data_IF_231104085680
#
_entry.id   IF_231104085680
#
_cell.length_a   1.000
_cell.length_b   1.000
_cell.length_c   1.000
_cell.angle_alpha   90.00
_cell.angle_beta   90.00
_cell.angle_gamma   90.00
#
_symmetry.space_group_name_H-M   'P 1'
#
loop_
_entity.id
_entity.type
_entity.pdbx_description
1 polymer ?
#
# COMPACT_ATOMS: atom_id res chain seq x y z
N UNK A 1 -83.86 -81.68 -11.41
CA UNK A 1 -82.58 -81.54 -10.90
C UNK A 1 -81.25 -81.24 -11.26
N UNK A 2 -80.81 -81.78 -12.46
CA UNK A 2 -79.70 -81.82 -13.43
C UNK A 2 -79.95 -80.16 -13.79
N UNK A 3 -80.91 -79.28 -14.58
CA UNK A 3 -81.07 -77.83 -15.11
C UNK A 3 -81.13 -76.82 -14.17
N UNK A 4 -81.15 -77.15 -12.49
CA UNK A 4 -81.55 -76.03 -11.83
C UNK A 4 -80.20 -76.12 -11.24
N UNK A 5 -79.25 -77.38 -10.44
CA UNK A 5 -77.76 -77.15 -10.37
C UNK A 5 -76.79 -76.08 -11.67
N UNK A 6 -77.14 -76.37 -13.17
CA UNK A 6 -76.28 -75.75 -14.17
C UNK A 6 -76.49 -73.90 -13.91
N UNK A 7 -77.88 -73.78 -13.97
CA UNK A 7 -78.17 -72.60 -14.29
C UNK A 7 -78.21 -71.46 -12.61
N UNK A 8 -77.59 -72.40 -11.22
CA UNK A 8 -77.25 -72.02 -10.54
C UNK A 8 -75.73 -71.75 -9.95
N UNK A 9 -74.65 -72.84 -10.73
CA UNK A 9 -73.72 -72.75 -11.12
C UNK A 9 -73.43 -71.28 -12.15
N UNK A 10 -73.97 -71.33 -13.04
CA UNK A 10 -73.96 -70.30 -14.09
C UNK A 10 -73.86 -69.03 -14.07
N UNK A 11 -74.76 -68.97 -12.77
CA UNK A 11 -75.11 -67.49 -12.34
C UNK A 11 -74.12 -66.99 -11.14
N UNK A 12 -73.39 -67.86 -10.43
CA UNK A 12 -72.32 -67.79 -10.00
C UNK A 12 -71.29 -67.65 -10.11
N UNK A 13 -70.92 -68.17 -11.23
CA UNK A 13 -69.57 -67.53 -12.01
C UNK A 13 -69.97 -66.02 -12.82
N UNK A 14 -71.35 -65.82 -13.51
CA UNK A 14 -71.40 -64.28 -14.26
C UNK A 14 -71.01 -63.32 -12.63
N UNK A 15 -71.73 -63.56 -11.85
CA UNK A 15 -71.46 -62.90 -10.34
C UNK A 15 -70.21 -62.44 -9.99
N UNK A 16 -69.44 -63.96 -10.17
CA UNK A 16 -68.00 -63.68 -9.76
C UNK A 16 -66.63 -62.79 -10.46
N UNK A 17 -67.10 -63.19 -12.09
CA UNK A 17 -66.72 -62.27 -12.86
C UNK A 17 -66.87 -60.65 -13.32
N UNK A 18 -68.34 -60.61 -12.91
CA UNK A 18 -68.82 -59.30 -11.97
C UNK A 18 -67.60 -58.79 -11.05
N UNK A 19 -67.56 -59.48 -10.29
CA UNK A 19 -67.02 -58.89 -8.74
C UNK A 19 -65.56 -58.86 -9.00
N UNK A 20 -65.08 -59.36 -9.60
CA UNK A 20 -63.90 -59.60 -9.83
C UNK A 20 -63.41 -57.84 -11.10
N UNK A 21 -64.06 -58.19 -12.10
CA UNK A 21 -63.65 -56.77 -12.67
C UNK A 21 -64.28 -55.73 -11.95
N UNK A 22 -65.22 -54.94 -11.21
CA UNK A 22 -65.61 -53.95 -10.47
C UNK A 22 -64.36 -53.84 -9.68
N UNK A 23 -63.63 -54.97 -8.94
CA UNK A 23 -62.48 -54.95 -7.61
C UNK A 23 -61.47 -54.62 -8.65
N UNK A 24 -60.87 -55.51 -9.67
CA UNK A 24 -59.69 -54.62 -10.31
C UNK A 24 -59.91 -52.99 -10.66
N UNK A 25 -61.03 -52.53 -11.11
CA UNK A 25 -61.81 -51.27 -11.92
C UNK A 25 -61.12 -50.46 -10.52
N UNK A 26 -61.53 -50.64 -9.05
CA UNK A 26 -61.01 -50.17 -8.16
C UNK A 26 -59.57 -49.85 -7.60
N UNK A 27 -59.00 -51.47 -7.87
CA UNK A 27 -57.25 -51.25 -7.36
C UNK A 27 -56.66 -50.45 -8.63
N UNK A 28 -57.10 -50.73 -10.14
CA UNK A 28 -56.51 -49.64 -10.95
C UNK A 28 -56.49 -48.34 -10.87
N UNK A 29 -58.03 -47.56 -10.56
CA UNK A 29 -58.27 -46.21 -10.20
C UNK A 29 -57.45 -45.64 -8.81
N UNK A 30 -57.43 -46.53 -8.36
CA UNK A 30 -56.47 -45.98 -6.64
C UNK A 30 -55.00 -45.94 -6.92
N UNK A 31 -54.26 -46.77 -7.51
CA UNK A 31 -53.07 -46.53 -8.17
C UNK A 31 -52.78 -45.49 -9.46
N UNK A 32 -53.99 -45.20 -10.44
CA UNK A 32 -53.64 -44.17 -11.19
C UNK A 32 -54.16 -42.85 -10.59
N UNK A 33 -54.40 -42.95 -9.29
CA UNK A 33 -54.55 -41.61 -8.15
C UNK A 33 -53.42 -41.48 -7.23
N UNK A 34 -52.67 -42.66 -7.02
CA UNK A 34 -51.43 -42.58 -6.31
C UNK A 34 -49.89 -42.03 -7.29
N UNK A 35 -50.37 -42.22 -8.25
CA UNK A 35 -49.31 -41.94 -9.42
C UNK A 35 -49.17 -40.25 -9.83
N UNK A 36 -50.58 -39.67 -10.03
CA UNK A 36 -51.38 -38.17 -10.54
C UNK A 36 -50.74 -37.52 -8.91
N UNK A 37 -50.79 -37.76 -7.65
CA UNK A 37 -50.87 -37.63 -5.95
C UNK A 37 -49.34 -37.43 -6.14
N UNK A 38 -48.35 -38.44 -6.27
CA UNK A 38 -47.23 -38.50 -6.15
C UNK A 38 -46.24 -37.82 -7.79
N UNK A 39 -46.95 -37.24 -8.62
CA UNK A 39 -46.23 -36.44 -9.33
C UNK A 39 -46.68 -35.17 -9.41
N UNK A 40 -48.04 -34.47 -8.62
CA UNK A 40 -48.26 -32.90 -8.13
C UNK A 40 -47.72 -32.94 -6.80
N UNK A 41 -47.15 -33.75 -6.18
CA UNK A 41 -46.19 -33.30 -4.76
C UNK A 41 -44.88 -33.11 -5.43
N UNK A 42 -44.35 -34.13 -6.13
CA UNK A 42 -42.87 -33.69 -7.05
C UNK A 42 -42.98 -32.53 -7.10
N UNK A 43 -43.61 -32.22 -8.35
CA UNK A 43 -43.92 -30.65 -8.82
C UNK A 43 -43.84 -29.46 -7.88
N UNK A 44 -44.73 -29.58 -6.80
CA UNK A 44 -44.83 -28.78 -5.50
C UNK A 44 -43.31 -28.76 -4.99
N UNK A 45 -42.88 -30.11 -4.79
CA UNK A 45 -41.27 -30.01 -4.05
C UNK A 45 -40.35 -28.93 -5.03
N UNK A 46 -40.50 -29.36 -6.28
CA UNK A 46 -39.50 -28.74 -7.50
C UNK A 46 -39.61 -27.48 -7.30
N UNK A 47 -41.11 -26.97 -7.48
CA UNK A 47 -41.18 -25.66 -7.11
C UNK A 47 -40.94 -24.95 -6.47
N UNK A 48 -41.13 -25.40 -4.82
CA UNK A 48 -40.39 -24.89 -3.76
C UNK A 48 -39.27 -24.94 -3.69
N UNK A 49 -38.49 -25.88 -4.31
CA UNK A 49 -36.44 -26.02 -4.33
C UNK A 49 -36.46 -24.33 -5.21
N UNK A 50 -36.72 -24.54 -5.94
CA UNK A 50 -36.55 -23.64 -7.70
C UNK A 50 -36.88 -21.77 -6.54
N UNK A 51 -37.90 -21.54 -5.63
CA UNK A 51 -38.20 -20.29 -5.28
C UNK A 51 -37.17 -19.97 -4.47
N UNK A 52 -37.16 -21.00 -3.12
CA UNK A 52 -35.37 -21.25 -2.48
C UNK A 52 -34.80 -20.63 -2.98
N UNK A 53 -34.31 -21.26 -4.24
CA UNK A 53 -33.14 -21.45 -4.69
C UNK A 53 -32.71 -19.90 -5.26
N UNK A 54 -33.69 -19.40 -5.59
CA UNK A 54 -33.83 -17.70 -6.15
C UNK A 54 -33.76 -16.66 -5.62
N UNK A 55 -34.84 -17.50 -4.61
CA UNK A 55 -34.37 -16.29 -3.15
C UNK A 55 -32.90 -16.15 -2.70
N UNK A 56 -32.18 -17.28 -2.52
CA UNK A 56 -31.35 -17.11 -1.84
C UNK A 56 -30.40 -16.68 -2.98
N UNK A 57 -29.70 -16.85 -4.24
CA UNK A 57 -30.23 -16.27 -5.12
C UNK A 57 -29.96 -14.41 -5.38
N UNK A 58 -31.12 -14.08 -5.36
CA UNK A 58 -31.02 -12.89 -5.53
C UNK A 58 -30.81 -12.15 -4.26
N UNK A 59 -30.78 -12.18 -2.93
CA UNK A 59 -30.47 -12.16 -1.64
C UNK A 59 -28.93 -11.89 -1.65
N UNK A 60 -27.82 -13.04 -1.55
CA UNK A 60 -26.75 -13.05 -2.71
C UNK A 60 -26.18 -11.78 -2.94
N UNK A 61 -26.85 -11.42 -4.42
CA UNK A 61 -26.83 -10.65 -4.94
C UNK A 61 -26.88 -9.34 -4.54
N UNK A 62 -28.24 -9.13 -3.76
CA UNK A 62 -28.22 -7.96 -3.08
C UNK A 62 -27.27 -7.77 -2.02
N UNK A 63 -27.19 -8.46 -1.21
CA UNK A 63 -25.64 -8.60 -0.23
C UNK A 63 -24.74 -7.90 -1.43
N UNK A 64 -24.24 -8.64 -2.03
CA UNK A 64 -23.04 -8.50 -2.67
C UNK A 64 -22.71 -6.99 -3.58
N UNK A 65 -23.72 -6.29 -3.63
CA UNK A 65 -24.04 -4.93 -4.25
C UNK A 65 -23.85 -3.92 -2.90
N UNK A 66 -24.53 -4.33 -1.70
CA UNK A 66 -24.31 -3.50 -0.83
C UNK A 66 -23.31 -3.30 0.11
N UNK A 67 -22.37 -4.45 -0.01
CA UNK A 67 -21.06 -4.92 0.64
C UNK A 67 -20.17 -3.60 -0.60
N UNK A 68 -20.68 -3.71 -1.39
CA UNK A 68 -19.49 -3.60 -3.07
C UNK A 68 -19.69 -2.23 -2.61
N UNK A 69 -20.71 -2.01 -2.51
CA UNK A 69 -21.23 -0.01 -2.35
C UNK A 69 -20.71 0.56 -0.61
N UNK A 70 -20.59 -0.61 0.53
CA UNK A 70 -19.64 0.05 1.58
C UNK A 70 -18.39 -0.07 1.08
N UNK A 71 -17.67 -0.97 0.50
CA UNK A 71 -16.18 -1.21 0.45
C UNK A 71 -15.61 0.24 -0.49
N UNK A 72 -16.78 0.53 -1.42
CA UNK A 72 -16.39 1.91 -2.09
C UNK A 72 -16.49 3.19 -1.55
N UNK A 73 -17.65 3.55 -0.63
CA UNK A 73 -17.61 4.36 0.20
C UNK A 73 -15.83 4.17 1.40
N UNK A 74 -15.63 3.09 1.85
CA UNK A 74 -14.48 2.99 2.82
C UNK A 74 -13.74 2.99 1.50
N UNK A 75 -13.12 3.11 0.59
CA UNK A 75 -12.03 3.37 -0.04
C UNK A 75 -12.20 4.96 -0.31
N UNK A 76 -13.17 5.23 -0.74
CA UNK A 76 -13.20 7.03 -1.03
C UNK A 76 -13.25 7.56 0.49
N UNK A 77 -13.48 7.53 1.67
CA UNK A 77 -13.42 7.88 3.14
C UNK A 77 -11.63 7.50 3.47
N UNK A 78 -11.36 6.55 3.14
CA UNK A 78 -9.73 6.24 2.99
C UNK A 78 -9.09 7.21 1.91
N UNK A 79 -9.29 7.43 1.00
CA UNK A 79 -8.73 8.68 -0.03
C UNK A 79 -8.56 9.49 0.61
N UNK A 80 -9.81 9.84 0.86
CA UNK A 80 -9.96 11.70 1.66
C UNK A 80 -9.25 11.72 2.64
N UNK A 81 -9.13 10.90 3.58
CA UNK A 81 -8.06 11.06 4.76
C UNK A 81 -7.05 10.91 4.58
N UNK A 82 -6.19 9.83 3.48
CA UNK A 82 -5.18 10.01 3.03
C UNK A 82 -4.57 11.48 2.14
N UNK A 83 -5.46 12.24 1.65
CA UNK A 83 -5.62 13.68 0.62
C UNK A 83 -5.44 14.44 2.05
N UNK A 84 -6.36 14.66 2.84
CA UNK A 84 -6.37 15.39 3.77
C UNK A 84 -4.67 15.56 4.40
N UNK A 85 -4.22 14.26 5.45
CA UNK A 85 -3.43 14.18 6.16
C UNK A 85 -1.61 14.64 5.27
N UNK A 86 -2.07 14.00 3.79
CA UNK A 86 -1.08 14.65 3.12
C UNK A 86 -0.88 16.39 2.72
N UNK A 87 -2.35 16.85 2.53
CA UNK A 87 -2.24 18.40 2.53
C UNK A 87 -1.71 19.05 3.93
N UNK A 88 -2.29 18.59 4.95
CA UNK A 88 -2.27 18.74 6.40
C UNK A 88 -0.82 18.63 6.55
N UNK A 89 -0.04 17.68 6.01
CA UNK A 89 1.87 17.55 6.65
C UNK A 89 2.35 18.61 5.26
N UNK A 90 1.92 19.31 4.25
CA UNK A 90 2.42 20.09 3.23
C UNK A 90 2.64 21.19 3.97
N UNK A 91 1.57 21.88 4.37
CA UNK A 91 0.53 22.96 5.01
C UNK A 91 1.86 23.27 6.46
N UNK A 92 1.84 21.96 7.33
CA UNK A 92 2.78 21.95 8.71
C UNK A 92 4.06 22.38 8.31
N UNK A 93 4.58 21.73 6.86
CA UNK A 93 6.23 21.84 7.19
C UNK A 93 6.35 23.51 6.70
N UNK A 94 5.57 23.98 5.18
CA UNK A 94 5.38 25.59 4.47
C UNK A 94 5.28 26.03 6.10
N UNK A 95 4.66 26.26 7.49
CA UNK A 95 4.49 26.96 8.30
C UNK A 95 5.73 26.73 8.97
N UNK A 96 6.21 25.51 9.14
CA UNK A 96 7.53 25.36 10.11
C UNK A 96 8.53 25.56 9.45
N UNK A 97 8.89 25.75 8.34
CA UNK A 97 10.21 26.88 7.56
C UNK A 97 9.87 28.11 7.44
N UNK A 98 8.93 28.86 7.33
CA UNK A 98 8.38 30.28 7.13
C UNK A 98 8.76 30.77 9.02
N UNK A 99 7.91 30.10 10.11
CA UNK A 99 8.45 30.03 11.45
C UNK A 99 10.20 30.19 11.47
N UNK A 100 10.96 28.90 11.20
CA UNK A 100 11.79 28.68 11.40
C UNK A 100 12.91 29.93 10.62
N UNK A 101 12.71 30.73 9.55
CA UNK A 101 13.27 31.53 8.52
C UNK A 101 12.85 32.84 9.84
N UNK A 102 11.80 33.09 10.17
CA UNK A 102 11.30 34.68 11.02
C UNK A 102 12.03 34.61 12.36
N UNK A 103 12.41 33.16 12.98
CA UNK A 103 12.89 33.25 14.55
C UNK A 103 14.79 33.35 13.96
N UNK A 104 15.34 32.73 12.76
CA UNK A 104 16.70 32.53 12.74
C UNK A 104 16.47 34.42 12.14
N UNK A 105 15.75 34.73 11.39
CA UNK A 105 16.07 36.56 11.05
C UNK A 105 15.94 37.23 12.41
N UNK A 106 15.04 37.40 13.01
CA UNK A 106 14.98 38.00 14.52
C UNK A 106 16.50 37.66 15.68
N UNK A 107 16.98 36.45 15.35
CA UNK A 107 17.98 36.61 15.97
C UNK A 107 19.50 36.63 15.63
N UNK A 108 19.51 37.07 14.07
CA UNK A 108 20.34 37.62 13.47
C UNK A 108 20.29 39.21 13.21
N UNK A 109 18.84 39.28 13.69
CA UNK A 109 19.13 40.78 13.79
C UNK A 109 19.04 41.23 14.90
N UNK A 110 18.76 40.92 16.84
CA UNK A 110 19.02 40.73 17.54
C UNK A 110 20.88 41.10 17.69
N UNK A 111 21.40 40.00 16.65
CA UNK A 111 23.43 39.94 16.63
C UNK A 111 23.89 40.86 16.24
N UNK A 112 23.04 41.51 15.27
CA UNK A 112 23.64 42.71 14.54
C UNK A 112 23.77 44.13 15.62
N UNK A 113 22.23 44.12 16.03
CA UNK A 113 22.13 45.04 16.98
C UNK A 113 23.05 45.30 18.33
N UNK A 114 23.52 43.92 18.60
CA UNK A 114 24.38 43.49 19.90
C UNK A 114 25.77 43.61 19.39
N UNK A 115 26.25 43.59 18.24
CA UNK A 115 27.47 43.71 17.45
C UNK A 115 27.84 45.93 17.37
N UNK A 116 26.93 46.25 16.94
CA UNK A 116 26.92 47.42 16.54
C UNK A 116 27.27 48.29 18.29
N UNK A 117 26.32 48.07 19.40
CA UNK A 117 26.17 48.22 20.79
C UNK A 117 27.92 48.18 21.13
N UNK A 118 28.02 47.17 20.89
CA UNK A 118 29.65 46.84 21.01
C UNK A 118 30.67 47.56 20.37
N UNK A 119 30.44 47.69 19.20
CA UNK A 119 31.42 48.63 18.34
C UNK A 119 31.26 50.92 18.74
N UNK A 120 30.05 51.08 18.98
CA UNK A 120 30.10 51.88 19.89
C UNK A 120 30.84 51.94 20.84
N UNK A 121 30.65 50.75 21.99
CA UNK A 121 31.07 51.17 23.50
C UNK A 121 32.65 51.30 22.85
N UNK A 122 32.97 50.36 21.85
CA UNK A 122 34.64 50.24 21.74
C UNK A 122 35.16 51.62 21.48
N UNK A 123 34.41 52.66 20.87
CA UNK A 123 34.75 53.52 20.07
C UNK A 123 35.00 54.76 21.33
N UNK A 124 33.75 54.42 22.23
CA UNK A 124 33.76 55.46 23.47
C UNK A 124 35.45 54.97 24.23
N UNK A 125 35.62 53.78 24.43
CA UNK A 125 36.93 52.84 25.36
C UNK A 125 38.05 53.99 24.73
N UNK A 126 38.24 53.88 22.75
CA UNK A 126 39.34 54.20 22.14
C UNK A 126 39.37 56.01 22.60
N UNK A 127 38.67 56.83 22.53
CA UNK A 127 38.21 58.37 22.76
C UNK A 127 38.97 58.24 24.16
N UNK A 128 38.45 57.94 25.32
CA UNK A 128 38.19 57.90 26.70
C UNK A 128 40.30 57.34 26.89
N UNK A 129 40.66 56.43 26.64
CA UNK A 129 41.81 56.02 26.76
C UNK A 129 42.53 57.21 25.93
N UNK A 130 42.25 57.92 24.32
CA UNK A 130 43.21 58.93 23.69
C UNK A 130 43.54 59.80 24.43
N UNK A 131 42.08 60.81 25.18
CA UNK A 131 42.08 61.42 26.62
C UNK A 131 43.33 61.47 27.21
N UNK A 132 43.50 60.19 27.78
CA UNK A 132 44.20 60.20 28.75
C UNK A 132 46.11 60.29 28.45
N UNK A 133 45.77 59.60 27.29
CA UNK A 133 47.20 59.63 27.01
C UNK A 133 47.69 60.87 26.42
N UNK A 134 46.99 62.02 26.09
CA UNK A 134 47.23 63.75 25.80
C UNK A 134 47.16 64.19 27.15
N UNK A 135 46.82 63.73 28.01
CA UNK A 135 46.98 64.21 29.68
C UNK A 135 48.55 64.09 30.31
N UNK A 136 48.72 63.08 29.85
CA UNK A 136 50.04 62.22 30.68
C UNK A 136 51.57 62.99 30.11
N UNK A 137 52.45 63.93 30.91
CA UNK A 137 53.56 64.45 30.65
C UNK A 137 54.12 63.72 30.12
N UNK A 138 55.00 63.39 28.96
CA UNK A 138 55.84 62.97 28.09
C UNK A 138 57.42 63.25 28.68
N UNK A 139 57.30 61.87 29.44
CA UNK A 139 59.03 61.53 30.15
C UNK A 139 59.59 60.29 29.02
N UNK A 140 60.85 60.11 29.02
CA UNK A 140 61.82 59.44 28.39
C UNK A 140 61.83 57.72 28.38
N UNK A 141 61.26 57.70 29.74
CA UNK A 141 61.18 56.63 30.25
C UNK A 141 59.85 55.81 29.82
N UNK A 142 58.55 56.43 29.37
CA UNK A 142 57.39 56.11 29.48
C UNK A 142 56.79 55.69 28.11
N UNK A 143 57.75 56.26 26.94
CA UNK A 143 58.24 56.18 25.38
C UNK A 143 58.34 54.67 25.28
N UNK A 144 59.10 54.19 25.95
CA UNK A 144 59.64 52.59 25.64
C UNK A 144 58.23 51.64 26.32
N UNK A 145 58.11 51.76 27.20
CA UNK A 145 56.61 51.13 27.95
C UNK A 145 55.82 51.39 26.94
N UNK A 146 55.12 52.44 26.41
CA UNK A 146 54.11 52.80 25.62
C UNK A 146 54.33 51.66 24.06
N UNK A 147 55.92 51.76 23.67
CA UNK A 147 55.95 51.25 22.38
C UNK A 147 56.09 49.53 22.23
N UNK A 148 56.71 49.02 23.76
CA UNK A 148 56.25 47.89 24.13
C UNK A 148 54.49 47.27 24.12
N UNK A 149 53.73 48.21 24.46
CA UNK A 149 52.61 47.94 24.65
C UNK A 149 51.78 48.15 23.13
N UNK A 150 52.05 48.86 22.38
CA UNK A 150 51.79 49.09 21.00
C UNK A 150 52.00 47.55 20.37
N UNK A 151 53.45 46.86 20.34
CA UNK A 151 53.92 46.36 20.04
C UNK A 151 53.17 45.15 20.46
N UNK A 152 52.83 44.73 21.83
CA UNK A 152 52.39 43.82 22.48
C UNK A 152 50.89 43.62 22.07
N UNK A 153 49.79 45.00 21.62
CA UNK A 153 48.87 45.06 21.02
C UNK A 153 48.27 44.67 19.77
N UNK A 154 49.62 45.09 19.05
CA UNK A 154 49.50 44.60 17.40
C UNK A 154 50.02 42.98 17.22
N UNK A 155 51.15 42.47 17.85
CA UNK A 155 51.03 41.02 18.28
C UNK A 155 49.80 40.50 18.84
N UNK A 156 48.91 40.74 19.70
CA UNK A 156 47.64 39.93 19.97
C UNK A 156 46.83 40.70 18.85
N UNK A 157 46.24 41.32 18.26
CA UNK A 157 45.67 41.87 17.27
C UNK A 157 45.75 41.09 15.71
N UNK A 158 47.08 40.86 15.88
CA UNK A 158 47.65 39.84 14.41
C UNK A 158 47.35 38.65 14.74
N UNK A 159 47.63 37.99 16.25
CA UNK A 159 47.81 36.64 16.43
C UNK A 159 46.13 36.14 16.71
N UNK A 160 45.24 36.98 17.19
CA UNK A 160 43.38 36.73 16.96
C UNK A 160 43.19 36.91 15.39
N UNK A 161 43.66 37.48 14.31
CA UNK A 161 42.82 37.98 13.31
C UNK A 161 43.66 35.60 12.15
N UNK A 162 45.00 35.40 12.57
CA UNK A 162 45.41 34.77 12.29
C UNK A 162 44.70 32.90 13.03
N UNK A 163 44.13 33.12 14.18
CA UNK A 163 43.54 32.54 14.67
C UNK A 163 41.70 32.31 14.40
N UNK A 164 41.87 33.36 14.04
CA UNK A 164 40.29 33.62 13.40
C UNK A 164 40.10 32.86 11.61
N UNK A 165 41.15 33.27 11.01
CA UNK A 165 41.51 32.81 9.64
C UNK A 165 41.38 31.13 9.72
N UNK A 166 42.34 30.39 10.74
CA UNK A 166 42.67 29.29 11.12
C UNK A 166 41.09 28.42 11.41
N UNK A 167 40.55 29.34 12.18
CA UNK A 167 39.09 28.74 12.89
C UNK A 167 38.18 28.46 12.23
N UNK A 168 37.96 30.03 11.27
CA UNK A 168 36.82 30.08 10.12
C UNK A 168 37.58 28.43 8.91
N UNK A 169 38.66 28.72 8.31
CA UNK A 169 39.24 27.52 7.67
C UNK A 169 39.06 26.31 8.04
N UNK A 170 38.58 25.61 9.39
CA UNK A 170 38.63 24.59 10.36
C UNK A 170 37.53 24.35 10.36
N UNK A 171 36.59 25.50 10.63
CA UNK A 171 34.90 25.17 9.93
C UNK A 171 34.48 25.01 9.04
N UNK A 172 34.80 25.85 8.03
CA UNK A 172 34.45 25.25 6.88
C UNK A 172 35.18 24.33 6.09
N UNK A 173 36.20 23.59 5.96
CA UNK A 173 36.44 22.41 6.13
C UNK A 173 35.39 21.56 6.61
N UNK A 174 35.46 21.66 7.95
CA UNK A 174 34.01 20.77 8.18
C UNK A 174 32.52 20.36 7.77
N UNK A 175 32.49 21.81 7.14
CA UNK A 175 31.06 21.55 7.17
C UNK A 175 30.83 21.37 5.49
N UNK A 176 32.28 21.78 4.85
CA UNK A 176 32.27 20.81 3.56
C UNK A 176 31.86 19.38 3.35
N UNK A 177 32.75 18.52 4.30
CA UNK A 177 33.10 17.71 4.69
C UNK A 177 31.38 16.53 5.71
N UNK A 178 30.75 17.49 6.40
CA UNK A 178 29.72 16.92 6.55
C UNK A 178 28.54 17.00 5.78
N UNK A 179 28.68 18.30 4.84
CA UNK A 179 27.27 18.45 3.45
C UNK A 179 27.94 17.39 2.47
N UNK A 180 29.23 16.97 1.95
CA UNK A 180 29.56 16.02 1.58
C UNK A 180 29.06 14.52 1.66
N UNK A 181 29.24 14.20 3.31
CA UNK A 181 28.59 12.95 3.96
C UNK A 181 27.29 12.89 4.36
N UNK A 182 26.71 13.64 4.16
CA UNK A 182 25.14 14.21 4.21
C UNK A 182 24.51 13.51 2.67
N UNK A 183 25.19 14.33 1.21
CA UNK A 183 24.64 14.48 -0.05
C UNK A 183 24.89 12.69 -0.24
N UNK A 184 26.15 11.86 -0.20
CA UNK A 184 26.56 10.21 0.16
C UNK A 184 25.34 9.75 1.04
N UNK A 185 25.07 9.92 1.82
CA UNK A 185 24.08 9.57 2.62
C UNK A 185 22.34 9.77 1.76
N UNK A 186 22.41 10.75 1.46
CA UNK A 186 20.96 10.91 0.81
C UNK A 186 21.16 9.86 -0.85
N UNK A 187 22.36 10.10 -1.34
CA UNK A 187 22.55 8.94 -2.44
C UNK A 187 22.11 7.56 -2.18
N UNK A 188 23.08 7.37 -0.89
CA UNK A 188 22.71 5.91 -0.67
C UNK A 188 21.52 5.64 -0.47
N UNK A 189 20.93 6.45 0.42
CA UNK A 189 19.25 6.21 0.55
C UNK A 189 18.31 6.10 -0.54
N UNK A 190 18.61 6.46 -1.66
CA UNK A 190 18.13 7.09 -3.12
C UNK A 190 18.20 5.00 -3.82
N UNK A 191 19.38 5.26 -3.67
CA UNK A 191 19.72 3.88 -4.34
C UNK A 191 19.17 3.00 -3.58
N UNK A 192 18.93 2.84 -2.12
CA UNK A 192 18.76 1.59 -1.44
C UNK A 192 16.86 1.73 -1.24
N UNK A 193 15.69 3.03 -2.14
CA UNK A 193 14.96 3.18 -2.44
C UNK A 193 13.93 2.25 -3.80
N UNK A 194 15.25 2.48 -4.45
CA UNK A 194 15.12 1.20 -5.73
C UNK A 194 15.72 0.21 -5.58
N UNK A 195 16.91 -0.38 -4.68
CA UNK A 195 16.70 -2.25 -3.95
C UNK A 195 15.85 -2.54 -3.53
N UNK A 196 15.23 -1.30 -2.44
CA UNK A 196 14.07 -1.81 -1.35
C UNK A 196 13.22 -2.55 -1.82
N UNK A 197 13.04 -1.86 -3.25
CA UNK A 197 11.67 -2.23 -4.10
C UNK A 197 11.91 -3.63 -4.65
N UNK A 198 13.44 -3.91 -5.20
CA UNK A 198 13.52 -5.40 -5.34
C UNK A 198 13.60 -6.29 -4.95
N UNK A 199 14.21 -5.93 -3.77
CA UNK A 199 14.28 -6.86 -2.62
C UNK A 199 12.70 -7.25 -1.83
N UNK A 200 11.86 -6.13 -2.13
CA UNK A 200 10.64 -6.26 -1.50
C UNK A 200 9.65 -7.33 -2.90
N UNK A 201 9.80 -7.00 -4.05
CA UNK A 201 9.37 -8.10 -5.07
C UNK A 201 9.81 -9.00 -4.70
N UNK A 202 11.33 -9.83 -4.72
CA UNK A 202 11.42 -10.70 -4.07
C UNK A 202 10.98 -11.72 -2.79
N UNK A 203 10.53 -11.01 -1.71
CA UNK A 203 9.91 -11.17 -1.00
C UNK A 203 8.76 -11.40 -0.99
N UNK A 204 7.81 -10.52 -2.28
CA UNK A 204 6.65 -11.18 -2.73
C UNK A 204 6.25 -11.33 -3.32
N UNK A 205 6.88 -12.36 -4.58
CA UNK A 205 6.95 -13.19 -5.53
C UNK A 205 6.27 -14.52 -4.97
N UNK A 206 6.91 -15.27 -4.10
CA UNK A 206 6.71 -16.07 -3.89
C UNK A 206 5.11 -16.26 -3.22
N UNK A 207 4.57 -15.00 -2.26
CA UNK A 207 3.16 -14.91 -2.03
C UNK A 207 2.17 -14.58 -3.02
N UNK A 208 2.86 -13.89 -4.18
CA UNK A 208 1.70 -14.11 -5.27
C UNK A 208 1.28 -15.12 -6.26
N UNK A 209 2.94 -16.20 -6.47
CA UNK A 209 2.77 -17.39 -7.42
C UNK A 209 1.79 -18.22 -6.20
N UNK A 210 1.94 -18.50 -4.66
CA UNK A 210 0.99 -18.80 -4.07
C UNK A 210 -0.74 -18.58 -3.74
N UNK A 211 -0.94 -17.37 -4.52
CA UNK A 211 -2.02 -17.11 -4.44
C UNK A 211 -2.60 -17.38 -6.18
N UNK A 212 -1.95 -17.61 -7.00
CA UNK A 212 -2.28 -18.05 -8.55
C UNK A 212 -2.14 -19.32 -8.50
N UNK A 213 -1.82 -20.11 -7.43
CA UNK A 213 -1.44 -21.63 -7.44
C UNK A 213 -2.76 -22.45 -6.30
N UNK A 214 -3.35 -21.07 -5.69
CA UNK A 214 -4.36 -21.81 -4.72
C UNK A 214 -5.91 -21.75 -5.64
N UNK A 215 -6.11 -21.72 -6.58
CA UNK A 215 -6.85 -22.18 -7.55
C UNK A 215 -6.75 -23.49 -8.80
N UNK A 216 -5.80 -23.99 -8.43
CA UNK A 216 -4.88 -24.91 -9.48
C UNK A 216 -5.00 -25.92 -8.01
N UNK A 217 -4.73 -25.75 -6.83
CA UNK A 217 -4.82 -26.80 -5.65
C UNK A 217 -6.17 -27.50 -5.42
N UNK A 218 -7.27 -26.08 -5.44
CA UNK A 218 -8.56 -26.88 -4.97
C UNK A 218 -9.20 -27.51 -6.13
N UNK A 219 -8.33 -27.48 -7.41
CA UNK A 219 -9.20 -28.36 -8.83
C UNK A 219 -8.85 -29.59 -8.65
N UNK A 220 -9.43 -30.74 -7.82
CA UNK A 220 -9.33 -32.48 -7.31
C UNK A 220 -9.22 -33.23 -8.72
N UNK A 221 -9.76 -32.76 -9.55
CA UNK A 221 -10.30 -33.35 -10.90
C UNK A 221 -9.94 -32.06 -12.20
N UNK A 222 -8.99 -32.04 -12.64
CA UNK A 222 -9.16 -31.13 -14.34
C UNK A 222 -9.57 -32.42 -15.01
N UNK A 223 -10.57 -32.32 -15.80
CA UNK A 223 -10.45 -33.73 -16.64
C UNK A 223 -10.35 -32.89 -18.12
N UNK A 224 -9.48 -32.93 -18.85
CA UNK A 224 -9.23 -32.19 -20.19
C UNK A 224 -9.91 -33.20 -21.33
N UNK A 225 -10.68 -32.82 -21.97
CA UNK A 225 -10.89 -33.04 -23.10
C UNK A 225 -10.12 -32.91 -23.81
N UNK A 226 -9.46 -33.68 -24.43
CA UNK A 226 -8.58 -33.55 -25.61
C UNK A 226 -9.34 -34.19 -27.05
N UNK A 227 -9.83 -33.37 -28.20
CA UNK A 227 -9.74 -33.92 -29.42
C UNK A 227 -8.91 -33.57 -30.52
N UNK A 228 -7.71 -34.49 -30.35
CA UNK A 228 -7.24 -34.71 -31.26
C UNK A 228 -5.42 -34.13 -31.15
N UNK A 229 -4.41 -35.02 -31.39
CA UNK A 229 -3.22 -34.88 -32.46
C UNK A 229 -1.95 -33.84 -31.89
N UNK A 230 -1.83 -33.31 -30.79
CA UNK A 230 -0.79 -32.95 -30.13
C UNK A 230 -0.32 -33.63 -28.59
N UNK A 231 0.53 -33.32 -28.28
CA UNK A 231 1.53 -33.77 -26.86
C UNK A 231 0.22 -33.68 -25.75
N UNK A 232 -0.03 -34.55 -25.02
CA UNK A 232 -1.54 -34.04 -23.87
C UNK A 232 -0.35 -34.54 -22.64
N UNK A 233 -0.77 -33.89 -21.73
CA UNK A 233 -0.52 -33.85 -20.46
C UNK A 233 -0.11 -32.12 -19.50
N UNK A 234 0.19 -32.31 -18.40
CA UNK A 234 0.37 -31.24 -17.37
C UNK A 234 1.15 -30.40 -18.03
N UNK A 235 2.41 -30.63 -18.88
CA UNK A 235 3.10 -29.75 -19.55
C UNK A 235 2.46 -28.85 -20.39
N UNK A 236 1.01 -28.85 -21.12
CA UNK A 236 0.36 -27.73 -21.50
C UNK A 236 0.08 -26.34 -20.70
N UNK A 237 -0.56 -27.09 -19.33
CA UNK A 237 -0.36 -26.44 -18.43
C UNK A 237 0.47 -25.65 -17.79
N UNK A 238 1.70 -25.90 -17.71
CA UNK A 238 2.80 -25.87 -16.95
C UNK A 238 3.57 -24.98 -17.89
N UNK A 239 3.05 -25.15 -19.04
CA UNK A 239 3.40 -24.71 -20.57
C UNK A 239 2.99 -22.64 -20.76
N UNK A 240 1.44 -23.12 -20.20
CA UNK A 240 0.29 -21.97 -20.36
C UNK A 240 1.30 -21.10 -18.86
N UNK A 241 1.23 -21.59 -18.16
CA UNK A 241 1.50 -20.66 -16.77
C UNK A 241 2.91 -20.20 -16.99
N UNK A 242 3.64 -20.78 -17.20
CA UNK A 242 5.06 -20.24 -17.73
C UNK A 242 5.10 -19.38 -18.58
N UNK A 243 4.38 -19.43 -19.58
CA UNK A 243 4.11 -18.21 -20.92
C UNK A 243 3.50 -17.23 -20.29
N UNK A 244 2.94 -17.14 -19.10
CA UNK A 244 1.74 -16.17 -18.64
C UNK A 244 2.83 -15.60 -17.62
N UNK A 245 3.58 -16.12 -16.91
CA UNK A 245 5.00 -15.66 -15.79
C UNK A 245 5.78 -15.14 -16.66
N UNK A 246 6.41 -15.62 -17.75
CA UNK A 246 7.51 -14.56 -18.83
C UNK A 246 6.56 -14.20 -19.61
N UNK A 247 5.29 -13.23 -19.84
CA UNK A 247 4.78 -12.07 -20.22
C UNK A 247 4.36 -11.07 -19.26
N UNK A 248 4.10 -11.74 -17.87
CA UNK A 248 3.56 -10.71 -16.82
C UNK A 248 4.46 -9.44 -16.73
N UNK A 249 5.94 -9.75 -16.72
CA UNK A 249 6.84 -8.84 -16.60
C UNK A 249 6.64 -7.32 -17.42
N UNK A 250 6.67 -7.90 -19.50
CA UNK A 250 6.37 -7.04 -20.10
C UNK A 250 5.04 -6.24 -19.81
N UNK A 251 3.76 -7.02 -19.08
CA UNK A 251 2.57 -6.73 -19.37
C UNK A 251 2.35 -5.80 -17.97
N UNK A 252 3.21 -5.87 -16.82
CA UNK A 252 3.54 -5.50 -15.66
C UNK A 252 3.96 -3.69 -16.65
N UNK A 253 5.49 -3.83 -17.36
CA UNK A 253 5.99 -2.60 -17.69
C UNK A 253 5.01 -1.69 -18.36
N UNK A 254 4.25 -2.32 -19.34
CA UNK A 254 3.36 -1.76 -20.39
C UNK A 254 2.24 -0.92 -19.63
N UNK A 255 1.81 -1.47 -18.40
CA UNK A 255 0.83 -0.76 -17.76
C UNK A 255 1.50 0.18 -15.67
N UNK A 256 2.91 -0.08 -15.41
CA UNK A 256 2.85 0.39 -14.64
C UNK A 256 4.34 2.05 -15.45
N UNK A 257 4.65 1.73 -16.72
CA UNK A 257 5.82 2.63 -17.36
C UNK A 257 6.99 2.14 -16.58
N UNK A 258 6.90 1.61 -16.16
CA UNK A 258 8.51 1.27 -15.36
C UNK A 258 9.20 0.13 -15.76
N UNK A 259 10.25 0.58 -16.54
CA UNK A 259 11.13 -0.96 -17.10
C UNK A 259 12.05 -1.56 -16.28
N UNK A 260 11.61 -3.02 -16.28
CA UNK A 260 12.98 -4.07 -15.24
C UNK A 260 14.06 -4.36 -15.96
N UNK A 261 13.24 -4.31 -17.36
CA UNK A 261 14.34 -4.90 -18.24
C UNK A 261 15.88 -3.82 -18.68
N UNK A 262 15.39 -2.76 -18.22
CA UNK A 262 16.49 -1.96 -18.25
C UNK A 262 17.71 -1.73 -17.17
N UNK A 263 16.95 -1.89 -15.65
CA UNK A 263 17.80 -1.79 -14.52
C UNK A 263 18.86 -3.32 -14.82
N UNK A 264 19.17 -4.44 -15.38
CA UNK A 264 19.54 -5.74 -14.67
C UNK A 264 20.48 -5.90 -16.35
N UNK A 265 21.28 -4.41 -17.09
CA UNK A 265 22.18 -4.57 -17.94
C UNK A 265 23.51 -3.60 -17.49
N UNK A 266 22.81 -2.61 -16.84
CA UNK A 266 24.06 -1.56 -15.79
C UNK A 266 24.16 -1.99 -14.53
N UNK A 267 24.47 -3.37 -14.56
CA UNK A 267 25.32 -3.87 -13.30
C UNK A 267 26.91 -4.17 -13.96
#
# INVERSE_FOLDING_TARGET
>A
CVLFIANVSLNLFSKSQAVNQVFFFQDYLHSLGKARTAQVQKDARIGEAKNKRDAVIREANAIQEKVSAQYMNEIEMAKAQRDYELKKAVYDIEVFTKKAESEMAYQLQVAKTKQQIEEEKMQVIVVERSQIISLTPSGPFVLSNSLQLIMEAEAEAESIKMRGEAEAYAVEARGRAEAEQMAKKAEAFQNYKEGAMVDMLLEKLPLMAEEISKPLSATNKVTMVSSGGSEIGAAKLTGEVLDIMTKLPETIEKLTGVSISQVARTG
#
